data_IF_933736250882
#
_entry.id   IF_933736250882
#
_cell.length_a   1.000
_cell.length_b   1.000
_cell.length_c   1.000
_cell.angle_alpha   90.00
_cell.angle_beta   90.00
_cell.angle_gamma   90.00
#
_symmetry.space_group_name_H-M   'P 1'
#
loop_
_entity.id
_entity.type
_entity.pdbx_description
1 polymer ?
#
# COMPACT_ATOMS: atom_id res chain seq x y z
N UNK A 1 -1.65 24.55 -19.89
CA UNK A 1 -1.20 24.11 -18.67
C UNK A 1 -0.52 22.77 -19.67
N UNK A 2 0.89 22.45 -20.01
CA UNK A 2 1.96 21.61 -20.48
C UNK A 2 1.37 20.27 -19.39
N UNK A 3 0.75 19.49 -19.92
CA UNK A 3 1.03 18.15 -19.22
C UNK A 3 2.72 18.10 -18.90
N UNK A 4 3.46 18.04 -18.13
CA UNK A 4 4.57 18.03 -17.38
C UNK A 4 4.47 16.49 -16.41
N UNK A 5 3.34 15.87 -17.13
CA UNK A 5 3.18 14.65 -16.10
C UNK A 5 4.47 13.49 -16.78
N UNK A 6 5.03 13.31 -17.87
CA UNK A 6 5.85 12.92 -18.55
C UNK A 6 7.00 12.44 -17.83
N UNK A 7 7.99 13.42 -17.18
CA UNK A 7 9.01 13.14 -16.27
C UNK A 7 8.37 12.56 -14.90
N UNK A 8 7.16 12.82 -13.98
CA UNK A 8 6.82 12.37 -13.06
C UNK A 8 6.02 10.59 -12.96
N UNK A 9 5.83 10.59 -14.44
CA UNK A 9 5.46 9.18 -14.61
C UNK A 9 6.30 7.87 -13.95
N UNK A 10 7.30 8.40 -14.34
CA UNK A 10 8.41 7.29 -13.97
C UNK A 10 8.93 7.49 -12.64
N UNK A 11 8.38 8.59 -11.86
CA UNK A 11 8.69 8.35 -10.19
C UNK A 11 7.82 7.62 -9.71
N UNK A 12 6.32 7.10 -10.21
CA UNK A 12 5.27 6.61 -9.50
C UNK A 12 5.61 5.22 -9.87
N UNK A 13 6.54 5.14 -10.55
CA UNK A 13 7.10 3.38 -10.90
C UNK A 13 7.45 2.47 -9.76
N UNK A 14 7.25 1.48 -9.65
CA UNK A 14 7.36 0.38 -8.26
C UNK A 14 8.73 0.76 -8.01
N UNK A 15 8.60 0.78 -6.49
CA UNK A 15 9.65 0.11 -4.94
C UNK A 15 9.82 1.92 -4.53
N UNK A 16 9.90 1.48 -3.53
CA UNK A 16 10.30 2.54 -2.28
C UNK A 16 10.77 3.51 -2.52
N UNK A 17 12.04 3.54 -3.09
CA UNK A 17 12.61 5.11 -3.38
C UNK A 17 11.98 5.86 -4.24
N UNK A 18 11.22 5.14 -5.56
CA UNK A 18 10.48 6.36 -6.16
C UNK A 18 9.07 6.68 -5.70
N UNK A 19 8.51 5.96 -4.87
CA UNK A 19 7.46 6.37 -3.78
C UNK A 19 7.88 7.37 -3.08
N UNK A 20 8.46 6.93 -2.55
CA UNK A 20 8.81 8.56 -1.73
C UNK A 20 10.00 9.68 -2.19
N UNK A 21 10.35 9.74 -3.09
CA UNK A 21 10.84 10.97 -3.86
C UNK A 21 9.41 11.60 -4.25
N UNK A 22 8.31 11.02 -4.59
CA UNK A 22 7.37 11.15 -5.19
C UNK A 22 6.55 11.77 -4.53
N UNK A 23 6.05 11.17 -3.32
CA UNK A 23 5.49 12.06 -1.93
C UNK A 23 6.42 13.13 -1.43
N UNK A 24 7.67 13.10 -1.21
CA UNK A 24 8.52 14.47 -0.91
C UNK A 24 7.92 15.57 -1.88
N UNK A 25 8.39 15.61 -3.17
CA UNK A 25 7.78 16.08 -4.44
C UNK A 25 6.18 17.05 -4.40
N UNK A 26 5.32 15.72 -3.96
CA UNK A 26 3.81 16.38 -3.80
C UNK A 26 3.73 16.90 -2.57
N UNK A 27 4.49 16.94 -1.57
CA UNK A 27 4.77 17.47 -0.19
C UNK A 27 5.31 19.54 -0.38
N UNK A 28 6.59 19.10 -1.05
CA UNK A 28 7.26 20.69 -1.17
C UNK A 28 7.16 21.51 -1.88
N UNK A 29 6.70 20.84 -3.25
CA UNK A 29 6.42 21.55 -4.51
C UNK A 29 4.78 21.57 -4.71
N UNK A 30 3.81 20.77 -3.94
CA UNK A 30 2.12 21.07 -4.28
C UNK A 30 1.63 21.21 -3.31
N UNK A 31 2.20 21.27 -2.38
CA UNK A 31 1.42 21.60 -0.76
C UNK A 31 0.47 20.79 -0.30
N UNK A 32 0.71 19.22 -0.85
CA UNK A 32 -0.81 18.42 -0.48
C UNK A 32 -1.53 18.24 0.53
N UNK A 33 -2.46 18.40 1.13
CA UNK A 33 -3.31 17.92 2.19
C UNK A 33 -3.18 16.97 2.58
N UNK A 34 -3.39 15.72 1.87
CA UNK A 34 -3.67 14.78 2.20
C UNK A 34 -2.89 13.63 1.21
N UNK A 35 -2.43 12.29 1.34
CA UNK A 35 -1.72 11.52 0.12
C UNK A 35 -2.63 10.06 0.02
N UNK A 36 -3.78 9.53 -0.91
CA UNK A 36 -3.64 8.97 -1.43
C UNK A 36 -3.33 7.47 -2.23
N UNK A 37 -2.09 6.54 -2.09
CA UNK A 37 -1.90 5.63 -2.64
C UNK A 37 -3.11 4.76 -2.93
N UNK A 38 -2.99 4.24 -4.46
CA UNK A 38 -4.20 3.01 -4.73
C UNK A 38 -2.84 2.29 -5.53
N UNK A 39 -3.10 0.44 -6.01
CA UNK A 39 -2.80 0.01 -6.63
C UNK A 39 -3.38 -1.52 -6.10
N UNK A 40 -2.33 -2.58 -6.58
CA UNK A 40 -2.56 -3.81 -6.47
C UNK A 40 -1.54 -4.16 -5.30
N UNK A 41 -1.64 -5.65 -4.95
CA UNK A 41 -1.03 -6.36 -3.43
C UNK A 41 -1.06 -7.80 -3.72
N UNK A 42 -0.16 -8.41 -3.11
CA UNK A 42 -0.63 -9.99 -2.99
C UNK A 42 -0.95 -9.66 -1.57
N UNK A 43 -1.76 -10.58 -1.32
CA UNK A 43 -2.88 -11.42 -0.07
C UNK A 43 -1.81 -12.00 1.14
N UNK A 44 -1.53 -11.43 1.99
CA UNK A 44 -1.08 -11.81 3.52
C UNK A 44 -2.22 -12.53 4.13
N UNK A 45 -3.21 -12.61 4.17
CA UNK A 45 -4.50 -13.35 5.10
C UNK A 45 -5.26 -14.05 4.02
N UNK A 46 -5.62 -15.35 4.50
CA UNK A 46 -6.80 -16.43 3.93
C UNK A 46 -7.60 -15.98 3.57
N UNK A 47 -8.30 -15.10 4.08
CA UNK A 47 -9.82 -14.80 4.50
C UNK A 47 -10.35 -13.61 3.34
N UNK A 48 -9.06 -12.95 2.86
CA UNK A 48 -8.76 -12.31 1.74
C UNK A 48 -8.39 -12.82 0.35
N UNK A 49 -9.88 -12.46 -0.40
CA UNK A 49 -9.48 -12.71 -1.55
C UNK A 49 -9.02 -12.24 -2.95
N UNK A 50 -8.94 -12.73 -4.19
CA UNK A 50 -8.44 -12.36 -5.02
C UNK A 50 -9.76 -11.00 -5.91
N UNK A 51 -9.21 -9.49 -5.66
CA UNK A 51 -10.32 -8.72 -6.34
C UNK A 51 -10.57 -8.35 -5.11
N UNK A 52 -10.58 -8.52 -3.79
CA UNK A 52 -11.13 -7.98 -2.62
C UNK A 52 -9.99 -6.61 -2.41
N UNK A 53 -10.69 -5.41 -1.43
CA UNK A 53 -9.81 -4.43 -1.11
C UNK A 53 -9.00 -4.61 0.37
N UNK A 54 -7.63 -3.98 0.70
CA UNK A 54 -7.38 -3.95 1.43
C UNK A 54 -7.38 -2.52 2.28
N UNK A 55 -7.53 -1.84 3.07
CA UNK A 55 -7.61 -0.01 3.52
C UNK A 55 -6.29 -0.38 4.56
N UNK A 56 -5.15 0.41 4.37
CA UNK A 56 -4.10 0.40 5.30
C UNK A 56 -4.50 0.77 6.82
N UNK A 57 -4.24 0.04 7.60
CA UNK A 57 -4.48 0.42 9.47
C UNK A 57 -3.25 1.05 9.55
N UNK A 58 -2.24 0.33 8.90
CA UNK A 58 -0.61 1.41 9.00
C UNK A 58 -0.15 0.70 7.96
N UNK A 59 0.96 0.81 7.87
CA UNK A 59 1.99 0.01 6.75
C UNK A 59 3.64 0.30 7.34
N UNK A 60 4.17 -0.76 7.37
CA UNK A 60 5.72 -1.17 7.32
C UNK A 60 6.60 -1.43 6.44
N UNK A 61 8.03 -1.22 6.79
CA UNK A 61 9.13 -1.95 5.96
C UNK A 61 8.99 -3.51 6.22
N UNK A 62 8.75 -4.63 5.45
CA UNK A 62 9.10 -5.82 6.15
C UNK A 62 10.51 -6.31 5.46
N UNK A 63 11.11 -5.61 4.41
CA UNK A 63 12.40 -5.94 4.04
C UNK A 63 13.58 -5.28 4.85
N UNK A 64 13.23 -4.07 5.70
CA UNK A 64 13.94 -3.34 6.94
C UNK A 64 14.77 -4.68 7.91
N UNK A 65 16.09 -4.68 7.84
CA UNK A 65 16.92 -5.68 8.78
C UNK A 65 18.10 -4.71 9.25
N UNK A 66 17.71 -3.97 10.69
CA UNK A 66 18.47 -3.62 11.40
C UNK A 66 18.97 -4.57 12.86
N UNK A 67 18.58 -5.89 12.70
CA UNK A 67 18.64 -6.17 14.33
C UNK A 67 20.12 -6.47 14.78
N UNK A 68 20.96 -6.50 13.91
CA UNK A 68 22.60 -6.71 14.31
C UNK A 68 22.92 -5.10 15.07
N UNK A 69 21.75 -4.26 15.24
CA UNK A 69 22.25 -3.17 16.03
C UNK A 69 20.98 -2.83 17.02
N UNK A 70 20.17 -3.59 16.89
CA UNK A 70 18.96 -4.02 18.65
C UNK A 70 17.92 -3.51 17.79
N UNK A 71 17.52 -3.07 16.80
CA UNK A 71 16.20 -2.79 16.13
C UNK A 71 15.30 -3.87 16.25
N UNK A 72 14.46 -3.91 16.15
CA UNK A 72 13.68 -4.69 15.69
C UNK A 72 13.17 -4.98 14.17
N UNK A 73 12.96 -6.46 13.48
CA UNK A 73 12.80 -6.32 12.21
C UNK A 73 11.47 -5.40 11.83
N UNK A 74 11.73 -4.58 10.79
CA UNK A 74 11.03 -3.78 9.77
C UNK A 74 11.48 -2.35 10.76
N UNK A 75 11.80 -2.09 11.94
CA UNK A 75 12.31 -0.93 12.62
C UNK A 75 13.26 -0.57 11.76
N UNK A 76 12.74 1.11 11.30
CA UNK A 76 14.00 1.99 10.67
C UNK A 76 15.05 2.18 11.78
N UNK A 77 16.17 1.98 11.59
CA UNK A 77 17.18 2.99 13.07
C UNK A 77 16.87 4.70 13.17
N UNK A 78 16.54 4.70 14.00
CA UNK A 78 16.87 6.29 15.06
C UNK A 78 15.41 6.75 14.84
N UNK A 79 14.08 5.81 14.63
CA UNK A 79 13.28 5.94 14.39
C UNK A 79 11.94 5.54 15.40
N UNK A 80 11.57 6.47 16.33
CA UNK A 80 10.65 5.47 17.16
C UNK A 80 9.61 4.75 17.02
N UNK A 81 8.73 4.90 15.78
CA UNK A 81 7.84 4.53 15.13
C UNK A 81 8.87 2.85 14.64
N UNK A 82 7.53 1.98 14.74
CA UNK A 82 8.08 0.73 14.14
C UNK A 82 7.00 0.67 12.95
N UNK A 83 5.93 1.27 12.77
CA UNK A 83 5.24 1.59 11.45
C UNK A 83 4.56 2.76 11.69
N UNK A 84 4.02 2.96 10.44
CA UNK A 84 3.31 4.25 10.17
C UNK A 84 1.71 4.24 10.22
N UNK A 85 1.20 5.11 11.05
CA UNK A 85 -0.46 4.85 11.09
C UNK A 85 -0.78 5.41 10.07
N UNK A 86 -1.85 4.82 9.20
CA UNK A 86 -2.85 5.41 7.81
C UNK A 86 -3.73 6.32 9.07
N UNK A 87 -4.48 7.51 7.80
CA UNK A 87 -5.63 8.17 9.00
C UNK A 87 -7.08 7.40 8.76
N UNK A 88 -7.14 7.77 9.90
CA UNK A 88 -8.76 7.16 10.47
C UNK A 88 -9.66 7.88 9.40
N UNK A 89 -9.78 8.67 9.47
CA UNK A 89 -10.81 9.63 8.39
C UNK A 89 -11.11 9.14 6.79
N UNK A 90 -9.79 9.11 6.35
CA UNK A 90 -9.47 8.31 5.08
C UNK A 90 -9.84 7.19 4.83
N UNK A 91 -9.63 6.65 5.56
CA UNK A 91 -9.81 4.97 5.82
C UNK A 91 -11.25 5.03 6.02
N UNK A 92 -12.02 5.06 7.36
CA UNK A 92 -13.61 5.36 7.19
C UNK A 92 -14.27 5.70 5.71
N UNK A 93 -14.06 6.77 5.19
CA UNK A 93 -14.62 7.40 4.08
C UNK A 93 -14.43 6.19 2.57
N UNK A 94 -12.68 5.88 2.66
CA UNK A 94 -12.59 4.41 1.86
C UNK A 94 -13.43 3.66 1.99
N UNK A 95 -13.61 3.18 3.26
CA UNK A 95 -14.44 1.84 3.87
C UNK A 95 -16.21 1.71 3.25
N UNK A 96 -16.50 2.87 3.86
CA UNK A 96 -18.10 3.41 3.03
C UNK A 96 -18.19 3.70 1.78
N UNK A 97 -17.35 3.95 1.26
CA UNK A 97 -17.74 4.45 -0.54
C UNK A 97 -17.32 3.18 -0.97
N UNK A 98 -16.68 2.10 -0.63
CA UNK A 98 -15.89 0.88 -1.23
C UNK A 98 -17.30 -0.07 -1.47
N UNK A 99 -17.93 -0.01 -0.14
CA UNK A 99 -18.93 -0.68 -0.06
C UNK A 99 -20.21 0.03 -1.27
N UNK A 100 -20.09 1.22 -1.63
CA UNK A 100 -21.09 2.02 -2.57
C UNK A 100 -20.64 1.22 -3.95
N UNK A 101 -19.43 1.36 -4.40
CA UNK A 101 -19.11 1.77 -5.86
C UNK A 101 -18.46 0.00 -6.13
N UNK A 102 -18.12 -1.02 -5.29
CA UNK A 102 -17.83 -2.23 -5.23
C UNK A 102 -18.53 -3.23 -4.45
N UNK A 103 -19.89 -2.91 -4.56
CA UNK A 103 -21.03 -4.21 -3.94
C UNK A 103 -20.92 -5.72 -3.37
N UNK A 104 -20.07 -6.25 -5.06
CA UNK A 104 -19.75 -7.77 -5.01
C UNK A 104 -18.07 -8.19 -4.38
N UNK A 105 -17.31 -7.27 -3.93
CA UNK A 105 -15.94 -7.43 -3.04
C UNK A 105 -16.32 -7.33 -1.81
N UNK A 106 -15.51 -8.25 -0.94
CA UNK A 106 -14.99 -7.64 0.60
C UNK A 106 -13.82 -6.24 0.94
N UNK A 107 -14.21 -5.69 1.75
CA UNK A 107 -13.25 -4.69 2.29
C UNK A 107 -12.67 -5.20 3.46
N UNK A 108 -11.42 -5.55 3.66
CA UNK A 108 -10.66 -5.28 5.15
C UNK A 108 -9.78 -4.19 5.37
N UNK A 109 -10.26 -4.24 6.90
CA UNK A 109 -8.94 -3.28 7.17
C UNK A 109 -7.47 -4.00 8.06
N UNK A 110 -6.24 -3.65 7.65
CA UNK A 110 -5.37 -4.08 7.86
C UNK A 110 -3.64 -3.40 7.87
N UNK A 111 -3.05 -4.20 8.33
CA UNK A 111 -1.38 -3.68 7.88
C UNK A 111 -1.22 -4.21 6.33
N UNK A 112 -0.49 -3.45 6.03
CA UNK A 112 -0.23 -3.81 4.33
C UNK A 112 1.82 -3.54 5.01
N UNK A 113 2.43 -4.52 4.41
CA UNK A 113 4.07 -4.68 4.40
C UNK A 113 4.67 -4.42 3.14
N UNK A 114 5.50 -3.42 2.81
CA UNK A 114 6.11 -3.05 1.63
C UNK A 114 7.37 -3.68 1.91
N UNK A 115 7.79 -3.92 0.66
CA UNK A 115 9.50 -4.13 0.38
C UNK A 115 9.76 -3.87 -1.22
N UNK A 116 11.32 -4.04 -1.10
CA UNK A 116 11.69 -3.87 -2.76
C UNK A 116 11.73 -5.39 -3.29
N UNK A 117 10.48 -6.42 -3.06
CA UNK A 117 10.58 -8.09 -3.19
C UNK A 117 9.07 -7.99 -3.97
N UNK A 118 9.07 -8.97 -5.63
CA UNK A 118 8.00 -9.42 -5.57
C UNK A 118 7.60 -10.71 -4.56
N UNK A 119 6.87 -10.60 -3.99
CA UNK A 119 6.32 -12.07 -3.01
C UNK A 119 5.78 -13.02 -4.10
N UNK A 120 6.47 -14.13 -4.52
CA UNK A 120 5.72 -15.41 -4.72
C UNK A 120 6.14 -16.74 -4.29
N UNK A 121 7.17 -16.75 -3.17
CA UNK A 121 7.18 -17.81 -1.99
C UNK A 121 6.62 -18.12 -1.21
N UNK A 122 6.10 -19.04 -0.90
CA UNK A 122 5.07 -19.15 0.33
C UNK A 122 5.81 -19.01 1.71
N UNK A 123 7.16 -19.92 1.26
CA UNK A 123 7.74 -19.29 2.86
C UNK A 123 8.04 -18.25 3.23
N UNK A 124 8.48 -17.41 2.26
CA UNK A 124 8.40 -15.66 2.47
C UNK A 124 7.30 -15.25 3.13
N UNK A 125 6.33 -15.15 2.23
CA UNK A 125 4.92 -15.00 2.86
C UNK A 125 4.78 -15.46 4.19
N UNK A 126 4.83 -16.98 4.61
CA UNK A 126 4.68 -17.11 5.38
C UNK A 126 5.44 -16.50 6.87
N UNK A 127 6.88 -16.31 6.61
CA UNK A 127 7.70 -15.42 7.21
C UNK A 127 6.90 -14.00 7.51
N UNK A 128 6.38 -13.43 6.62
CA UNK A 128 6.23 -11.94 6.68
C UNK A 128 4.88 -12.27 7.45
N UNK A 129 3.78 -12.95 7.37
CA UNK A 129 2.82 -13.10 8.01
C UNK A 129 3.27 -13.42 9.65
N UNK A 130 4.41 -14.35 9.96
CA UNK A 130 4.64 -14.87 11.54
C UNK A 130 5.04 -13.50 12.16
N UNK A 131 6.04 -12.94 11.27
CA UNK A 131 7.05 -11.52 12.21
C UNK A 131 5.66 -10.29 11.77
N UNK A 132 4.99 -10.01 11.20
CA UNK A 132 4.55 -8.41 11.02
C UNK A 132 2.60 -8.89 10.70
N UNK A 133 1.95 -9.57 11.21
CA UNK A 133 0.78 -10.29 10.98
C UNK A 133 -0.12 -9.28 10.10
N UNK A 134 1.10 -9.01 8.67
CA UNK A 134 0.50 -8.33 7.26
C UNK A 134 -1.06 -9.12 6.93
N UNK A 135 -2.14 -7.98 6.51
CA UNK A 135 -3.05 -8.53 5.52
C UNK A 135 -2.41 -8.15 3.92
N UNK A 136 -1.66 -7.63 3.77
CA UNK A 136 -1.21 -7.24 2.36
C UNK A 136 -0.08 -7.25 2.06
N UNK A 137 0.90 -7.56 0.87
CA UNK A 137 2.19 -6.82 0.81
C UNK A 137 2.47 -6.56 -0.49
N UNK A 138 3.05 -5.43 -0.76
CA UNK A 138 3.50 -4.77 -2.33
C UNK A 138 4.60 -3.74 -2.05
N UNK A 139 5.44 -2.89 -2.39
CA UNK A 139 6.42 -2.32 -2.84
C UNK A 139 6.58 -0.90 -2.40
N UNK A 140 5.50 0.12 -2.37
CA UNK A 140 5.38 1.26 -2.09
C UNK A 140 4.64 1.97 -1.11
N UNK A 141 4.16 1.29 -0.31
CA UNK A 141 3.24 1.41 0.62
C UNK A 141 3.73 2.25 1.74
N UNK A 142 4.83 1.53 2.67
CA UNK A 142 5.75 2.04 3.57
C UNK A 142 6.60 3.25 3.08
N UNK A 143 6.73 3.51 2.22
CA UNK A 143 7.99 4.11 1.54
C UNK A 143 7.19 5.74 1.43
N UNK A 144 5.86 5.72 1.41
CA UNK A 144 4.75 6.75 1.08
C UNK A 144 4.38 7.12 2.61
N UNK A 145 3.91 6.33 3.33
CA UNK A 145 3.45 6.51 4.54
C UNK A 145 4.57 6.97 5.79
N UNK A 146 5.87 6.61 4.99
CA UNK A 146 6.94 7.49 5.94
C UNK A 146 6.95 8.65 5.78
N UNK A 147 7.15 8.94 4.45
CA UNK A 147 7.11 10.26 3.73
C UNK A 147 6.23 10.97 4.43
N UNK A 148 5.14 10.70 4.01
CA UNK A 148 3.97 11.50 4.81
C UNK A 148 4.00 11.56 6.17
N UNK A 149 4.33 10.74 7.05
CA UNK A 149 4.17 10.64 7.97
C UNK A 149 5.11 11.97 8.81
N UNK A 150 6.56 11.58 8.22
CA UNK A 150 7.56 12.93 8.20
C UNK A 150 7.37 14.18 8.14
N UNK A 151 6.29 14.20 6.83
CA UNK A 151 5.93 15.57 6.37
C UNK A 151 4.69 16.11 7.22
N UNK A 152 4.34 15.29 8.07
CA UNK A 152 2.86 15.36 8.96
C UNK A 152 1.75 15.73 7.95
N UNK A 153 2.07 14.58 7.16
CA UNK A 153 0.65 14.82 5.77
C UNK A 153 -0.20 13.60 6.08
N UNK A 154 -1.48 13.24 6.25
CA UNK A 154 -2.26 12.15 6.56
C UNK A 154 -2.70 11.63 5.30
N UNK A 155 -2.60 10.42 5.44
CA UNK A 155 -2.69 9.20 3.99
C UNK A 155 -3.06 7.65 4.48
N UNK A 156 -3.51 7.09 3.33
CA UNK A 156 -4.02 5.86 3.37
C UNK A 156 -3.50 5.19 2.18
N UNK A 157 -3.24 3.79 2.45
CA UNK A 157 -2.84 3.02 1.17
C UNK A 157 -4.41 2.18 1.00
N UNK A 158 -4.20 2.10 0.09
CA UNK A 158 -5.08 1.33 -0.92
C UNK A 158 -5.05 0.43 -1.89
N UNK A 159 -5.22 -1.21 -1.42
CA UNK A 159 -4.98 -2.23 -2.50
C UNK A 159 -5.56 -3.07 -2.94
N UNK A 160 -5.99 -3.20 -3.99
CA UNK A 160 -7.23 -4.60 -4.57
C UNK A 160 -5.89 -6.03 -5.05
N UNK A 161 -6.19 -6.96 -4.33
CA UNK A 161 -5.52 -8.48 -4.10
C UNK A 161 -5.91 -8.54 -5.70
N UNK A 162 -4.36 -8.92 -6.48
CA UNK A 162 -4.16 -9.35 -7.62
C UNK A 162 -4.17 -10.67 -7.57
N UNK A 163 -3.41 -11.25 -6.53
CA UNK A 163 -2.59 -12.32 -5.93
C UNK A 163 -2.57 -12.68 -4.85
N UNK A 164 -2.34 -14.50 -4.35
CA UNK A 164 -2.05 -14.31 -3.39
C UNK A 164 -0.74 -15.02 -2.47
N UNK A 165 0.17 -13.93 -3.19
CA UNK A 165 1.40 -14.40 -2.65
C UNK A 165 2.13 -15.55 -2.31
N UNK A 166 1.66 -16.15 -3.60
CA UNK A 166 2.72 -17.95 -3.15
C UNK A 166 3.04 -18.35 -4.67
N UNK A 167 3.14 -19.38 -4.47
CA UNK A 167 3.17 -20.00 -6.20
C UNK A 167 2.79 -20.09 -6.97
N UNK A 168 1.19 -19.30 -7.12
CA UNK A 168 0.39 -19.23 -8.00
C UNK A 168 0.79 -17.58 -8.61
N UNK A 169 1.41 -16.73 -7.79
CA UNK A 169 1.26 -15.31 -7.69
C UNK A 169 1.42 -14.78 -9.21
N UNK A 170 2.48 -15.60 -10.05
CA UNK A 170 2.87 -15.12 -11.20
C UNK A 170 1.51 -15.76 -12.36
N UNK A 171 0.85 -16.19 -12.08
CA UNK A 171 -0.49 -16.99 -13.09
C UNK A 171 -1.65 -15.48 -12.60
N UNK A 172 -1.64 -15.97 -10.91
CA UNK A 172 -2.73 -14.98 -10.30
C UNK A 172 -2.86 -13.26 -11.10
N UNK A 173 -1.41 -12.71 -10.93
CA UNK A 173 -1.11 -11.75 -11.43
C UNK A 173 -1.42 -11.02 -12.99
N UNK A 174 -1.09 -12.36 -13.66
CA UNK A 174 -1.25 -11.45 -15.18
C UNK A 174 -2.79 -11.91 -15.69
N UNK A 175 -3.67 -13.03 -15.02
CA UNK A 175 -5.08 -13.13 -15.06
C UNK A 175 -6.15 -11.93 -14.27
N UNK A 176 -5.52 -10.98 -12.97
CA UNK A 176 -6.58 -10.87 -12.34
C UNK A 176 -6.50 -9.00 -12.39
N UNK A 177 -5.18 -8.63 -12.88
CA UNK A 177 -4.52 -7.30 -12.64
C UNK A 177 -5.33 -6.64 -13.04
N UNK A 178 -5.94 -6.74 -14.25
CA UNK A 178 -7.27 -5.43 -14.67
C UNK A 178 -8.23 -5.51 -13.94
N UNK A 179 -8.93 -6.71 -13.69
CA UNK A 179 -10.29 -6.66 -12.36
C UNK A 179 -9.98 -6.08 -11.09
N UNK A 180 -8.51 -6.22 -10.68
CA UNK A 180 -8.75 -5.36 -9.04
C UNK A 180 -7.96 -3.92 -9.33
N UNK A 181 -7.67 -3.41 -10.74
CA UNK A 181 -7.19 -2.11 -10.80
C UNK A 181 -8.93 -1.17 -10.94
N UNK A 182 -9.72 -2.49 -11.97
CA UNK A 182 -11.01 -1.77 -11.82
C UNK A 182 -11.88 -1.44 -10.66
N UNK A 183 -11.52 -1.98 -9.67
CA UNK A 183 -11.88 -1.97 -8.34
C UNK A 183 -11.84 -0.80 -7.53
N UNK A 184 -10.19 -0.51 -7.73
CA UNK A 184 -9.32 0.49 -6.94
C UNK A 184 -9.81 1.90 -7.59
N UNK A 185 -9.93 1.83 -9.03
CA UNK A 185 -10.18 3.26 -9.78
C UNK A 185 -11.39 3.77 -9.46
N UNK A 186 -12.75 2.59 -9.63
CA UNK A 186 -13.99 3.27 -8.89
C UNK A 186 -13.48 3.59 -7.55
N UNK A 187 -13.42 3.14 -6.63
CA UNK A 187 -13.16 3.50 -5.26
C UNK A 187 -12.41 4.91 -5.14
N UNK A 188 -10.75 4.89 -6.20
CA UNK A 188 -10.20 6.04 -5.64
C UNK A 188 -11.48 7.59 -6.35
N UNK A 189 -11.25 7.41 -7.32
CA UNK A 189 -12.64 8.49 -8.16
C UNK A 189 -13.15 9.19 -6.84
N UNK A 190 -14.26 8.35 -6.50
CA UNK A 190 -15.71 7.94 -6.18
C UNK A 190 -15.42 9.15 -4.80
N UNK A 191 -13.79 8.62 -3.88
CA UNK A 191 -13.44 9.07 -2.61
C UNK A 191 -13.05 10.41 -2.90
N UNK A 192 -12.53 10.76 -4.34
CA UNK A 192 -12.11 12.14 -4.29
C UNK A 192 -13.21 12.83 -4.55
N UNK A 193 -14.19 12.40 -5.11
CA UNK A 193 -15.75 13.10 -5.12
C UNK A 193 -16.41 13.96 -3.84
N UNK A 194 -15.84 12.66 -2.90
CA UNK A 194 -16.51 12.84 -1.33
C UNK A 194 -15.60 13.99 -0.47
N UNK A 195 -14.54 13.80 -0.78
CA UNK A 195 -13.11 15.38 -0.10
C UNK A 195 -13.26 16.51 -0.15
#
# INVERSE_FOLDING_TARGET
>A
PRSTLFPYTTLFRSGKVNAGMCTQILADIFGVEAVINTGIAGSLNNDVNIGDIVLSTDVLHHDMDAIGFGYKKGQIPQMDEFSFPADEKLRKLAAKVCKEVNPEISVFEGRICSGDQFISDKSVKDAIISEFGGFAVEMEGAAIGQAAYLNHIPFLVVRAISDKADGSAHMDYAEFEMAAIEHSVKLTVRMIQEL
#
